data_IF_712759407225
#
_entry.id   IF_712759407225
#
_cell.length_a   1.000
_cell.length_b   1.000
_cell.length_c   1.000
_cell.angle_alpha   90.00
_cell.angle_beta   90.00
_cell.angle_gamma   90.00
#
_symmetry.space_group_name_H-M   'P 1'
#
loop_
_entity.id
_entity.type
_entity.pdbx_description
1 polymer ?
#
# COMPACT_ATOMS: atom_id res chain seq x y z
N UNK A 1 4.46 5.75 11.56
CA UNK A 1 4.73 6.42 10.34
C UNK A 1 6.15 6.77 9.51
N UNK A 2 6.31 6.28 8.36
CA UNK A 2 7.82 6.40 7.97
C UNK A 2 7.76 6.97 6.96
N UNK A 3 9.06 7.84 5.82
CA UNK A 3 9.21 8.92 5.09
C UNK A 3 10.03 7.78 3.96
N UNK A 4 9.67 7.63 2.85
CA UNK A 4 10.56 7.41 1.51
C UNK A 4 10.78 8.64 0.69
N UNK A 5 12.34 8.91 0.88
CA UNK A 5 12.96 9.72 0.06
C UNK A 5 13.49 8.84 -1.45
N UNK A 6 12.43 9.34 -2.17
CA UNK A 6 12.69 9.12 -3.76
C UNK A 6 14.35 10.26 -4.35
N UNK A 7 15.08 9.59 -5.34
CA UNK A 7 15.80 10.21 -5.39
C UNK A 7 15.77 10.90 -6.90
N UNK A 8 16.35 12.08 -6.75
CA UNK A 8 15.95 13.46 -7.71
C UNK A 8 16.57 13.06 -8.99
N UNK A 9 18.04 12.73 -8.75
CA UNK A 9 18.91 12.09 -9.78
C UNK A 9 18.88 11.23 -10.05
N UNK A 10 18.97 10.25 -11.14
CA UNK A 10 19.38 8.97 -11.77
C UNK A 10 20.44 8.45 -10.49
N UNK A 11 20.51 7.51 -10.11
CA UNK A 11 21.71 6.13 -9.59
C UNK A 11 21.99 6.69 -8.06
N UNK A 12 21.29 7.89 -7.18
CA UNK A 12 20.78 7.75 -6.00
C UNK A 12 20.34 6.77 -5.39
N UNK A 13 20.72 6.04 -3.89
CA UNK A 13 18.94 5.28 -3.97
C UNK A 13 18.44 5.61 -3.09
N UNK A 14 17.03 4.60 -2.48
CA UNK A 14 16.15 5.46 -1.87
C UNK A 14 16.19 5.35 -0.45
N UNK A 15 15.87 6.43 -0.03
CA UNK A 15 16.20 6.95 1.48
C UNK A 15 14.99 6.58 2.20
N UNK A 16 15.03 5.37 3.41
CA UNK A 16 13.84 4.97 3.89
C UNK A 16 14.31 5.71 5.54
N UNK A 17 13.34 6.22 6.15
CA UNK A 17 13.41 6.78 7.57
C UNK A 17 11.73 6.69 8.34
N UNK A 18 12.17 6.47 9.47
CA UNK A 18 10.91 6.84 10.80
C UNK A 18 10.89 8.34 11.15
N UNK A 19 9.45 8.70 10.93
CA UNK A 19 9.33 9.95 11.44
C UNK A 19 9.26 9.77 13.60
N UNK A 20 10.23 10.90 13.82
CA UNK A 20 10.00 10.60 15.17
C UNK A 20 9.24 11.41 16.06
N UNK A 21 9.25 12.85 15.21
CA UNK A 21 8.23 13.82 15.72
C UNK A 21 7.75 14.27 14.73
N UNK A 22 6.78 15.67 14.99
CA UNK A 22 6.11 16.41 13.74
C UNK A 22 5.82 17.82 14.95
N UNK A 23 6.50 18.69 14.14
CA UNK A 23 6.15 20.18 14.64
C UNK A 23 5.47 21.14 13.10
N UNK A 24 4.16 21.32 13.16
CA UNK A 24 3.59 21.89 11.90
C UNK A 24 3.47 21.11 10.43
N UNK A 25 4.08 21.66 9.74
CA UNK A 25 5.01 21.10 8.83
C UNK A 25 6.51 20.91 8.73
N UNK A 26 6.81 20.51 9.45
CA UNK A 26 8.36 19.32 9.77
C UNK A 26 8.20 18.77 10.47
N UNK A 27 9.34 17.70 9.84
CA UNK A 27 9.27 16.27 10.62
C UNK A 27 10.62 15.76 10.70
N UNK A 28 11.07 15.71 12.26
CA UNK A 28 12.45 14.60 12.21
C UNK A 28 11.86 13.67 11.90
N UNK A 29 13.10 13.37 11.40
CA UNK A 29 13.21 11.57 10.65
C UNK A 29 14.30 11.14 10.75
N UNK A 30 14.27 9.86 11.92
CA UNK A 30 15.64 8.93 11.65
C UNK A 30 15.49 8.20 10.58
N UNK A 31 16.72 8.44 9.83
CA UNK A 31 16.98 7.50 8.27
C UNK A 31 17.54 6.22 8.56
N UNK A 32 17.28 5.21 7.89
CA UNK A 32 17.58 3.90 7.82
C UNK A 32 19.65 3.65 8.28
N UNK A 33 20.10 4.78 7.91
CA UNK A 33 21.60 4.59 8.43
C UNK A 33 22.05 5.46 9.26
N UNK A 34 20.87 5.48 10.17
CA UNK A 34 21.03 6.42 11.50
C UNK A 34 20.76 7.67 11.42
N UNK A 35 21.47 8.46 10.74
CA UNK A 35 21.15 10.06 10.64
C UNK A 35 19.49 10.10 10.70
N UNK A 36 19.89 11.18 11.19
CA UNK A 36 18.54 12.37 11.70
C UNK A 36 18.58 13.31 10.79
N UNK A 37 17.47 14.28 10.26
CA UNK A 37 17.39 15.47 9.75
C UNK A 37 15.77 15.92 9.89
N UNK A 38 15.52 17.06 9.81
CA UNK A 38 14.34 17.48 9.91
C UNK A 38 14.01 18.17 8.26
N UNK A 39 13.09 17.46 7.84
CA UNK A 39 12.59 17.79 6.30
C UNK A 39 11.37 18.37 6.46
N UNK A 40 11.07 18.65 5.23
CA UNK A 40 9.63 19.38 5.06
C UNK A 40 8.96 18.64 4.04
N UNK A 41 8.17 17.23 3.88
CA UNK A 41 7.60 16.31 2.52
C UNK A 41 7.63 17.13 1.88
N UNK A 42 7.44 16.53 0.74
CA UNK A 42 7.36 17.29 -0.57
C UNK A 42 6.87 16.50 -1.60
N UNK A 43 7.58 16.89 -2.83
CA UNK A 43 7.48 15.95 -4.24
C UNK A 43 8.75 14.79 -4.03
N UNK A 44 9.69 14.54 -3.39
CA UNK A 44 10.60 13.65 -3.16
C UNK A 44 10.46 12.97 -2.00
N UNK A 45 10.13 13.85 -0.75
CA UNK A 45 9.60 12.95 0.48
C UNK A 45 8.87 12.53 0.85
N UNK A 46 7.96 11.48 0.35
CA UNK A 46 6.68 11.18 0.52
C UNK A 46 6.31 9.81 1.88
N UNK A 47 5.00 10.98 2.36
CA UNK A 47 4.58 9.66 3.91
C UNK A 47 3.89 8.73 3.42
N UNK A 48 4.37 7.81 4.41
CA UNK A 48 3.49 6.24 3.99
C UNK A 48 3.40 5.21 5.70
N UNK A 49 2.67 4.88 5.82
CA UNK A 49 2.90 3.50 7.05
C UNK A 49 3.83 2.48 6.72
N UNK A 50 4.67 2.44 7.05
CA UNK A 50 5.60 1.15 6.63
C UNK A 50 4.93 -0.62 6.15
N UNK A 51 4.11 -0.81 6.89
CA UNK A 51 3.38 -1.60 5.57
C UNK A 51 2.25 -1.76 5.20
N UNK A 52 2.21 -0.52 4.47
CA UNK A 52 1.04 -0.16 3.42
C UNK A 52 1.66 -0.62 2.43
N UNK A 53 0.77 -0.74 1.31
CA UNK A 53 1.44 -1.04 -0.18
C UNK A 53 1.51 0.60 -1.03
N UNK A 54 1.45 1.21 -0.30
CA UNK A 54 1.92 2.77 -0.57
C UNK A 54 3.54 3.19 -0.23
N UNK A 55 3.52 2.99 0.76
CA UNK A 55 5.18 2.85 0.81
C UNK A 55 5.92 1.54 0.30
N UNK A 56 5.16 0.37 -0.16
CA UNK A 56 5.78 -0.84 -0.61
C UNK A 56 6.03 -0.13 -1.93
N UNK A 57 5.05 0.88 -2.70
CA UNK A 57 4.74 1.26 -4.20
C UNK A 57 6.39 2.57 -4.48
N UNK A 58 6.32 2.94 -3.34
CA UNK A 58 7.55 3.99 -2.95
C UNK A 58 9.08 3.75 -3.23
N UNK A 59 9.43 2.31 -2.88
CA UNK A 59 10.62 1.47 -2.47
C UNK A 59 10.62 0.88 -3.70
N UNK A 60 9.61 0.14 -4.13
CA UNK A 60 9.74 -0.65 -5.29
C UNK A 60 7.92 -0.99 -6.01
N UNK A 61 8.00 0.16 -6.84
CA UNK A 61 6.54 -0.25 -7.71
C UNK A 61 6.96 -1.08 -8.20
N UNK A 62 7.57 -2.00 -9.29
CA UNK A 62 7.72 -2.96 -10.13
C UNK A 62 7.16 -4.62 -9.44
N UNK A 63 7.82 -4.32 -7.99
CA UNK A 63 7.52 -5.33 -6.87
C UNK A 63 6.07 -5.36 -6.91
N UNK A 64 5.30 -4.26 -6.44
CA UNK A 64 3.89 -4.08 -6.42
C UNK A 64 3.08 -4.52 -7.64
N UNK A 65 3.77 -4.07 -8.91
CA UNK A 65 2.90 -4.76 -10.10
C UNK A 65 2.85 -6.29 -10.21
N UNK A 66 4.51 -6.83 -9.89
CA UNK A 66 4.45 -8.27 -10.08
C UNK A 66 3.59 -8.60 -9.25
N UNK A 67 3.48 -8.21 -7.65
CA UNK A 67 2.48 -8.92 -6.59
C UNK A 67 1.43 -9.10 -7.49
N UNK A 68 0.20 -7.61 -8.01
CA UNK A 68 -0.62 -7.92 -8.41
C UNK A 68 -0.73 -9.05 -10.05
N UNK A 69 0.36 -8.78 -10.62
CA UNK A 69 0.06 -10.27 -11.96
C UNK A 69 -0.06 -11.53 -11.14
N UNK A 70 0.83 -11.45 -10.09
CA UNK A 70 0.70 -13.30 -9.04
C UNK A 70 -0.50 -13.36 -8.67
N UNK A 71 -0.84 -12.71 -7.64
CA UNK A 71 -2.15 -12.55 -7.17
C UNK A 71 -2.92 -11.21 -6.64
N UNK A 72 -4.16 -11.33 -7.74
CA UNK A 72 -4.62 -9.82 -8.32
C UNK A 72 -5.98 -10.21 -7.24
N UNK A 73 -6.03 -10.82 -6.49
CA UNK A 73 -7.27 -11.12 -5.19
C UNK A 73 -6.62 -10.26 -3.80
N UNK A 74 -5.61 -11.25 -3.42
CA UNK A 74 -4.84 -11.09 -2.15
C UNK A 74 -4.37 -9.05 -1.95
N UNK A 75 -3.78 -8.36 -3.23
CA UNK A 75 -3.22 -7.02 -3.37
C UNK A 75 -4.66 -5.88 -3.13
N UNK A 76 -6.06 -6.85 -4.02
CA UNK A 76 -6.97 -5.91 -3.97
C UNK A 76 -8.11 -6.17 -2.29
N UNK A 77 -7.69 -7.23 -1.84
CA UNK A 77 -7.98 -7.31 0.18
C UNK A 77 -7.25 -6.68 0.46
N UNK A 78 -6.33 -6.34 0.34
CA UNK A 78 -5.25 -5.56 1.50
C UNK A 78 -5.72 -4.36 0.87
N UNK A 79 -5.74 -3.86 -0.19
CA UNK A 79 -6.11 -2.32 -0.46
C UNK A 79 -7.77 -2.10 0.17
N UNK A 80 -8.38 -2.86 0.09
CA UNK A 80 -9.71 -2.72 0.97
C UNK A 80 -9.64 -2.89 2.85
N UNK A 81 -8.51 -3.86 3.04
CA UNK A 81 -8.35 -3.66 4.31
C UNK A 81 -7.24 -2.30 5.13
N UNK A 82 -6.48 -1.36 3.94
CA UNK A 82 -5.98 -0.89 4.34
C UNK A 82 -6.94 0.76 4.29
N UNK A 83 -7.41 0.66 3.54
CA UNK A 83 -8.35 2.05 3.35
C UNK A 83 -9.51 1.99 4.44
N UNK A 84 -10.08 0.59 4.86
CA UNK A 84 -10.85 0.75 6.08
C UNK A 84 -12.49 1.10 5.58
N UNK A 85 -12.83 1.63 4.62
CA UNK A 85 -14.12 1.95 4.05
C UNK A 85 -14.05 0.77 2.78
N UNK A 86 -15.60 0.92 2.12
CA UNK A 86 -15.99 -0.20 1.21
C UNK A 86 -16.41 0.90 0.08
N UNK A 87 -14.97 -0.29 -0.71
CA UNK A 87 -14.60 0.80 -2.41
C UNK A 87 -15.40 0.09 -3.25
N UNK A 88 -16.01 0.92 -4.33
CA UNK A 88 -16.00 0.62 -5.53
C UNK A 88 -15.25 0.21 -6.73
N UNK A 89 -16.01 -0.59 -7.08
CA UNK A 89 -14.57 -0.67 -8.80
C UNK A 89 -13.43 0.24 -9.10
N UNK A 90 -14.36 1.80 -9.27
CA UNK A 90 -13.42 2.64 -9.76
C UNK A 90 -12.71 3.08 -8.80
N UNK A 91 -12.73 3.12 -7.16
CA UNK A 91 -12.22 3.74 -6.10
C UNK A 91 -10.30 2.87 -6.21
N UNK A 92 -11.12 1.30 -6.25
CA UNK A 92 -10.19 0.32 -6.06
C UNK A 92 -8.94 0.33 -7.73
N UNK A 93 -9.83 0.94 -8.65
CA UNK A 93 -9.04 0.40 -9.83
C UNK A 93 -8.01 2.30 -9.65
N UNK A 94 -8.33 3.24 -8.96
CA UNK A 94 -7.33 4.56 -8.82
C UNK A 94 -6.71 4.15 -7.85
N UNK A 95 -7.18 3.75 -6.80
CA UNK A 95 -5.62 3.34 -5.85
C UNK A 95 -4.90 2.43 -6.53
N UNK A 96 -5.18 1.49 -6.96
CA UNK A 96 -3.95 0.11 -7.57
C UNK A 96 -2.94 1.40 -9.13
N UNK A 97 -3.62 2.31 -9.92
CA UNK A 97 -2.86 3.26 -10.52
C UNK A 97 -2.06 4.02 -9.95
N UNK A 98 -2.00 4.16 -8.52
CA UNK A 98 -1.56 4.96 -7.82
C UNK A 98 -0.39 4.43 -6.99
N UNK A 99 -0.48 2.77 -7.66
CA UNK A 99 0.60 2.30 -6.74
C UNK A 99 0.93 1.59 -7.94
N UNK A 100 1.19 2.30 -9.20
CA UNK A 100 1.91 2.06 -10.69
C UNK A 100 0.91 0.65 -11.65
N UNK A 101 0.17 0.74 -11.01
CA UNK A 101 -0.73 -0.50 -11.56
C UNK A 101 -1.64 -0.20 -13.17
N UNK A 102 -0.91 -0.45 -13.91
CA UNK A 102 -2.16 0.14 -15.31
C UNK A 102 -3.52 -0.28 -15.42
N UNK A 103 -4.50 0.65 -15.69
CA UNK A 103 -5.76 0.85 -15.46
C UNK A 103 -6.37 -0.61 -16.28
N UNK A 104 -5.50 -0.50 -17.58
CA UNK A 104 -5.71 -1.83 -18.75
C UNK A 104 -5.45 -3.16 -18.16
N UNK A 105 -4.74 -3.28 -17.14
CA UNK A 105 -4.43 -4.30 -16.78
C UNK A 105 -5.36 -5.12 -15.42
N UNK A 106 -5.79 -4.10 -14.74
CA UNK A 106 -6.43 -4.23 -13.88
C UNK A 106 -8.09 -4.78 -14.17
N UNK A 107 -8.26 -4.06 -15.19
CA UNK A 107 -10.01 -4.24 -15.91
C UNK A 107 -10.14 -5.65 -16.21
N UNK A 108 -8.72 -6.29 -17.16
CA UNK A 108 -8.60 -7.26 -17.55
C UNK A 108 -9.12 -8.86 -16.44
N UNK A 109 -8.46 -8.77 -15.27
CA UNK A 109 -8.27 -9.47 -14.10
C UNK A 109 -9.88 -9.08 -13.62
N UNK A 110 -10.43 -7.50 -13.58
CA UNK A 110 -11.37 -7.66 -12.74
C UNK A 110 -12.69 -8.73 -12.51
N UNK A 111 -13.02 -9.49 -13.25
CA UNK A 111 -14.00 -9.95 -13.76
C UNK A 111 -13.92 -11.13 -12.78
N UNK A 112 -12.85 -11.52 -12.76
CA UNK A 112 -12.00 -12.48 -11.67
C UNK A 112 -12.18 -12.35 -10.52
N UNK A 113 -11.49 -10.93 -10.39
CA UNK A 113 -11.28 -10.51 -8.88
C UNK A 113 -12.92 -10.73 -8.45
N UNK A 114 -13.83 -9.97 -9.01
CA UNK A 114 -15.05 -9.77 -8.28
C UNK A 114 -15.80 -10.70 -7.92
N UNK A 115 -15.56 -12.28 -8.50
CA UNK A 115 -16.72 -12.92 -8.42
C UNK A 115 -15.87 -13.93 -7.07
N UNK A 116 -14.29 -13.59 -7.28
CA UNK A 116 -13.86 -14.18 -6.06
C UNK A 116 -14.07 -13.48 -4.49
N UNK A 117 -13.98 -11.94 -4.63
CA UNK A 117 -14.30 -11.22 -3.37
C UNK A 117 -15.39 -11.47 -2.53
N UNK A 118 -17.00 -11.73 -3.69
CA UNK A 118 -18.43 -12.46 -3.27
C UNK A 118 -18.73 -14.11 -2.64
N UNK A 119 -17.06 -14.07 -2.81
CA UNK A 119 -16.64 -15.65 -1.82
C UNK A 119 -15.98 -16.26 -0.57
N UNK A 120 -15.01 -14.62 -0.78
CA UNK A 120 -13.83 -14.19 -0.15
C UNK A 120 -14.77 -13.95 1.90
N UNK A 121 -14.26 -15.12 2.61
CA UNK A 121 -14.93 -14.57 4.35
C UNK A 121 -14.05 -12.93 4.62
N UNK A 122 -15.10 -12.52 5.08
CA UNK A 122 -14.97 -10.89 5.66
C UNK A 122 -14.78 -10.28 4.72
N UNK A 123 -15.23 -10.41 3.81
CA UNK A 123 -15.73 -9.45 2.51
C UNK A 123 -17.13 -9.26 2.67
N UNK A 124 -17.29 -7.74 2.78
CA UNK A 124 -18.46 -7.35 2.84
C UNK A 124 -18.91 -6.82 1.80
N UNK A 125 -20.33 -7.47 0.68
CA UNK A 125 -20.31 -6.20 -0.37
C UNK A 125 -21.83 -5.53 -0.36
N UNK A 126 -21.76 -4.12 -0.47
CA UNK A 126 -22.97 -3.28 -0.45
C UNK A 126 -23.23 -2.65 -2.06
N UNK A 127 -24.51 -2.65 -2.07
CA UNK A 127 -24.61 -1.39 -3.56
C UNK A 127 -25.71 -2.39 -4.39
N UNK A 128 -25.76 -1.47 -5.86
CA UNK A 128 -26.62 -2.33 -6.64
C UNK A 128 -25.61 -2.49 -7.95
N UNK A 129 -26.35 -3.31 -8.64
CA UNK A 129 -25.60 -3.84 -9.89
C UNK A 129 -24.34 -3.21 -10.32
N UNK A 130 -24.49 -2.27 -10.71
CA UNK A 130 -23.23 -1.33 -11.39
C UNK A 130 -22.00 -0.74 -10.20
N UNK A 131 -22.73 -0.39 -9.37
CA UNK A 131 -22.51 0.56 -7.96
C UNK A 131 -22.06 -0.08 -6.58
N UNK A 132 -21.68 -1.61 -7.11
CA UNK A 132 -20.80 -2.72 -6.19
C UNK A 132 -19.86 -1.69 -5.02
N UNK A 133 -19.71 -2.17 -3.82
CA UNK A 133 -19.01 -1.47 -3.12
C UNK A 133 -18.50 -2.68 -2.07
N UNK A 134 -17.09 -2.80 -2.09
CA UNK A 134 -16.40 -3.69 -1.19
C UNK A 134 -15.68 -3.47 -0.09
N UNK A 135 -15.78 -3.97 1.12
CA UNK A 135 -15.31 -4.06 2.11
C UNK A 135 -14.62 -5.02 2.74
N UNK A 136 -13.35 -5.11 3.48
CA UNK A 136 -12.90 -6.09 4.03
C UNK A 136 -12.60 -5.55 5.16
N UNK A 137 -13.21 -6.94 6.14
CA UNK A 137 -12.67 -6.72 7.86
C UNK A 137 -11.66 -7.79 8.36
N UNK A 138 -11.26 -8.36 7.30
CA UNK A 138 -10.31 -9.53 7.82
C UNK A 138 -9.22 -9.41 8.06
N UNK A 139 -7.95 -10.38 9.12
CA UNK A 139 -7.14 -9.77 9.31
C UNK A 139 -5.96 -10.27 8.52
N UNK A 140 -5.27 -9.26 7.91
CA UNK A 140 -4.23 -9.89 6.98
C UNK A 140 -3.16 -10.53 8.06
N UNK A 141 -3.32 -11.64 7.73
CA UNK A 141 -2.50 -12.48 8.28
C UNK A 141 -0.64 -12.32 7.92
N UNK A 142 -0.58 -11.50 9.29
CA UNK A 142 0.95 -10.80 9.52
C UNK A 142 1.41 -12.22 10.44
N UNK A 143 1.93 -13.34 9.72
CA UNK A 143 2.46 -14.40 10.89
C UNK A 143 3.84 -13.99 11.75
N UNK A 144 3.59 -13.72 13.16
CA UNK A 144 4.35 -13.51 13.76
C UNK A 144 5.73 -13.87 12.96
N UNK A 145 7.18 -13.18 12.63
CA UNK A 145 8.15 -13.95 12.75
C UNK A 145 8.61 -14.33 14.40
N UNK A 146 8.47 -15.76 14.52
CA UNK A 146 9.10 -15.68 15.44
C UNK A 146 10.18 -15.40 16.00
N UNK A 147 10.47 -14.53 16.88
CA UNK A 147 11.35 -14.69 17.71
C UNK A 147 12.21 -15.42 18.60
N UNK A 148 12.85 -16.83 17.82
CA UNK A 148 13.49 -17.53 18.83
C UNK A 148 14.37 -17.51 19.79
N UNK A 149 13.41 -17.04 21.28
CA UNK A 149 14.55 -16.95 21.92
C UNK A 149 14.67 -18.79 22.07
N UNK A 150 16.31 -18.20 21.72
CA UNK A 150 17.02 -19.11 22.58
C UNK A 150 17.32 -19.16 23.94
N UNK A 151 17.24 -20.07 25.02
CA UNK A 151 17.33 -20.31 25.98
C UNK A 151 18.21 -21.24 26.35
#
# INVERSE_FOLDING_TARGET
MSVVRVPYLPGRPIRVGTVLTQEGELYLVRWDDGAEEEIKPGEYELLAPRDSLRFASFVDAEAVRADFEADPLGIVLRVLGENGTPMTRGQIATYLVDLGVERKRFAAKWRKVQTALASTDGVTVSGEATDLAFAWDGELAVEPVAVAEES
#
